data_IF_371728405858
#
_entry.id   IF_371728405858
#
_cell.length_a   1.000
_cell.length_b   1.000
_cell.length_c   1.000
_cell.angle_alpha   90.00
_cell.angle_beta   90.00
_cell.angle_gamma   90.00
#
_symmetry.space_group_name_H-M   'P 1'
#
loop_
_entity.id
_entity.type
_entity.pdbx_description
1 polymer ?
#
# COMPACT_ATOMS: atom_id res chain seq x y z
N UNK A 1 6.61 29.92 17.27
CA UNK A 1 5.19 28.14 17.10
C UNK A 1 6.01 26.89 16.33
N UNK A 2 6.34 27.90 15.18
CA UNK A 2 6.71 26.94 14.04
C UNK A 2 7.74 26.31 13.72
N UNK A 3 9.31 26.43 14.88
CA UNK A 3 10.13 25.84 14.74
C UNK A 3 10.26 24.62 15.60
N UNK A 4 9.18 25.28 17.06
CA UNK A 4 9.23 24.20 17.95
C UNK A 4 8.54 23.00 17.46
N UNK A 5 7.64 22.72 16.38
CA UNK A 5 6.79 21.89 15.55
C UNK A 5 7.68 21.06 14.67
N UNK A 6 8.38 22.07 13.65
CA UNK A 6 9.67 21.43 12.88
C UNK A 6 10.78 20.45 13.67
N UNK A 7 10.91 21.18 14.85
CA UNK A 7 12.30 20.07 15.52
C UNK A 7 11.40 18.71 15.96
N UNK A 8 10.22 19.26 16.26
CA UNK A 8 9.53 17.66 16.77
C UNK A 8 9.13 16.96 16.09
N UNK A 9 8.84 17.38 14.77
CA UNK A 9 8.52 16.56 13.65
C UNK A 9 9.50 15.94 13.08
N UNK A 10 10.58 16.83 13.18
CA UNK A 10 12.10 15.97 12.84
C UNK A 10 12.53 14.85 13.67
N UNK A 11 12.55 15.06 15.31
CA UNK A 11 12.89 14.38 15.90
C UNK A 11 12.09 13.01 16.09
N UNK A 12 10.28 13.19 15.77
CA UNK A 12 9.60 12.28 15.63
C UNK A 12 10.07 11.02 14.65
N UNK A 13 10.67 11.71 13.15
CA UNK A 13 10.86 11.54 11.87
C UNK A 13 12.24 10.40 12.36
N UNK A 14 12.97 10.83 12.89
CA UNK A 14 14.70 10.20 13.09
C UNK A 14 14.03 8.79 13.95
N UNK A 15 13.27 9.41 15.55
CA UNK A 15 12.18 7.79 15.84
C UNK A 15 11.58 6.84 15.11
N UNK A 16 11.00 7.21 14.05
CA UNK A 16 9.82 6.63 13.18
C UNK A 16 11.34 5.35 12.07
N UNK A 17 12.75 6.09 11.80
CA UNK A 17 13.19 5.42 11.03
C UNK A 17 14.02 4.09 11.42
N UNK A 18 13.48 3.93 12.86
CA UNK A 18 13.92 2.69 13.74
C UNK A 18 13.30 1.53 13.47
N UNK A 19 11.91 1.86 12.77
CA UNK A 19 10.91 1.47 12.36
C UNK A 19 10.18 0.54 11.02
N UNK A 20 9.75 -0.22 10.73
CA UNK A 20 10.21 -0.44 9.18
C UNK A 20 8.49 0.27 8.79
N UNK A 21 7.22 0.71 9.02
CA UNK A 21 6.19 1.01 9.35
C UNK A 21 5.59 1.84 10.37
N UNK A 22 4.95 2.70 10.46
CA UNK A 22 4.34 3.49 11.20
C UNK A 22 3.02 2.83 12.34
N UNK A 23 2.66 2.00 12.06
CA UNK A 23 1.77 1.22 12.62
C UNK A 23 2.70 0.77 14.14
N UNK A 24 4.47 0.55 13.84
CA UNK A 24 5.20 -0.14 14.63
C UNK A 24 5.28 1.06 15.81
N UNK A 25 5.54 2.38 15.61
CA UNK A 25 5.78 3.26 15.93
C UNK A 25 4.42 4.10 17.18
N UNK A 26 3.28 3.45 16.32
CA UNK A 26 1.77 4.16 17.13
C UNK A 26 1.62 2.05 18.16
N UNK A 27 2.03 1.36 17.75
CA UNK A 27 2.38 0.37 18.99
C UNK A 27 2.75 0.35 20.47
N UNK A 28 3.77 1.59 20.28
CA UNK A 28 4.16 1.80 21.55
C UNK A 28 3.70 3.49 22.46
N UNK A 29 2.71 3.26 21.70
CA UNK A 29 1.71 4.51 22.65
C UNK A 29 0.15 3.93 22.53
N UNK A 30 0.61 3.86 24.16
CA UNK A 30 -0.55 3.14 24.88
C UNK A 30 -2.26 3.70 24.24
N UNK A 31 -2.29 4.95 24.54
CA UNK A 31 -3.52 5.63 23.57
C UNK A 31 -3.53 5.44 22.26
N UNK A 32 -2.70 5.32 21.83
CA UNK A 32 -3.23 5.35 20.07
C UNK A 32 -3.20 3.95 19.59
N UNK A 33 -2.37 2.80 20.41
CA UNK A 33 -2.75 1.64 20.22
C UNK A 33 -4.11 1.09 20.38
N UNK A 34 -4.89 1.97 21.51
CA UNK A 34 -6.30 1.75 21.97
C UNK A 34 -7.11 2.16 20.89
N UNK A 35 -7.07 3.09 20.55
CA UNK A 35 -8.02 3.65 19.63
C UNK A 35 -7.85 2.95 18.26
N UNK A 36 -6.55 2.72 17.46
CA UNK A 36 -6.01 2.23 16.25
C UNK A 36 -6.79 0.41 16.63
N UNK A 37 -6.87 -0.16 17.55
CA UNK A 37 -7.06 -1.27 17.68
C UNK A 37 -8.88 -1.26 17.36
N UNK A 38 -9.51 -0.53 17.73
CA UNK A 38 -10.79 -0.69 17.56
C UNK A 38 -11.25 0.33 16.18
N UNK A 39 -10.43 0.84 15.60
CA UNK A 39 -10.57 1.48 13.96
C UNK A 39 -9.94 0.13 12.87
N UNK A 40 -8.86 -0.58 13.39
CA UNK A 40 -8.78 -2.02 12.50
C UNK A 40 -9.80 -3.02 12.87
N UNK A 41 -10.38 -3.28 13.64
CA UNK A 41 -11.11 -4.09 13.74
C UNK A 41 -12.63 -3.91 13.29
N UNK A 42 -12.60 -2.55 12.73
CA UNK A 42 -13.80 -1.94 11.66
C UNK A 42 -14.66 -3.58 11.23
N UNK A 43 -13.94 -3.83 10.07
CA UNK A 43 -14.43 -5.31 8.99
C UNK A 43 -15.41 -5.84 10.20
N UNK A 44 -14.36 -6.47 10.92
CA UNK A 44 -14.69 -7.55 11.94
C UNK A 44 -15.88 -7.40 12.67
N UNK A 45 -15.79 -6.55 13.67
CA UNK A 45 -17.22 -5.85 14.57
C UNK A 45 -18.40 -5.15 13.47
N UNK A 46 -18.23 -4.62 12.65
CA UNK A 46 -18.77 -3.82 12.09
C UNK A 46 -19.03 -3.64 10.00
N UNK A 47 -18.80 -4.70 9.85
CA UNK A 47 -18.92 -5.11 8.62
C UNK A 47 -19.54 -4.25 7.33
N UNK A 48 -21.01 -3.85 7.96
CA UNK A 48 -21.84 -3.62 7.27
C UNK A 48 -21.66 -2.09 6.72
N UNK A 49 -21.15 -1.21 7.44
CA UNK A 49 -20.35 -0.30 7.74
C UNK A 49 -19.25 -0.10 6.08
N UNK A 50 -18.35 -0.97 6.16
CA UNK A 50 -17.97 -1.25 5.05
C UNK A 50 -18.58 -1.61 3.78
N UNK A 51 -19.66 -2.91 3.64
CA UNK A 51 -19.92 -3.30 2.56
C UNK A 51 -20.90 -2.40 2.45
N UNK A 52 -21.00 -2.90 0.64
CA UNK A 52 -22.92 -2.63 -0.09
C UNK A 52 -22.44 -0.93 -0.69
N UNK A 53 -23.37 -0.23 -0.36
CA UNK A 53 -23.72 1.12 -0.65
C UNK A 53 -22.86 1.89 -0.07
N UNK A 54 -22.10 1.50 0.89
CA UNK A 54 -20.64 2.89 1.87
C UNK A 54 -19.94 2.57 1.02
N UNK A 55 -19.31 2.94 -0.10
CA UNK A 55 -18.01 2.47 -0.73
C UNK A 55 -16.86 3.67 -0.56
N UNK A 56 -17.39 4.81 0.16
CA UNK A 56 -16.72 5.70 0.97
C UNK A 56 -16.17 5.37 2.09
N UNK A 57 -16.51 4.59 2.88
CA UNK A 57 -16.19 4.60 4.25
C UNK A 57 -15.16 3.40 4.23
N UNK A 58 -15.16 2.25 3.19
CA UNK A 58 -14.64 1.51 2.66
C UNK A 58 -12.96 2.19 1.74
N UNK A 59 -13.42 3.28 0.91
CA UNK A 59 -12.39 4.23 0.58
C UNK A 59 -11.21 4.92 1.65
N UNK A 60 -12.34 5.46 2.46
CA UNK A 60 -11.52 5.74 3.64
C UNK A 60 -10.87 5.11 4.72
N UNK A 61 -11.22 4.20 4.94
CA UNK A 61 -11.18 2.94 5.73
C UNK A 61 -9.68 2.07 5.27
N UNK A 62 -9.36 2.32 3.80
CA UNK A 62 -8.42 1.38 3.24
C UNK A 62 -7.32 2.72 3.29
N UNK A 63 -7.96 3.60 3.00
CA UNK A 63 -6.41 4.70 3.24
C UNK A 63 -5.95 4.94 4.44
N UNK A 64 -6.57 5.43 5.34
CA UNK A 64 -6.10 5.34 6.52
C UNK A 64 -5.30 3.63 7.02
N UNK A 65 -5.57 2.64 6.41
CA UNK A 65 -4.55 1.88 6.75
C UNK A 65 -3.73 1.94 5.89
N UNK A 66 -3.48 2.17 4.87
CA UNK A 66 -2.09 2.62 4.20
C UNK A 66 -1.21 3.62 4.52
N UNK A 67 -1.46 4.55 5.16
CA UNK A 67 -1.11 5.76 5.81
C UNK A 67 -0.96 5.01 7.22
N UNK A 68 -0.95 3.88 8.00
CA UNK A 68 -0.75 2.88 8.97
C UNK A 68 0.86 2.10 8.36
N UNK A 69 0.37 1.78 7.89
CA UNK A 69 1.29 0.49 7.28
C UNK A 69 2.32 0.84 5.88
N UNK A 70 2.32 2.51 5.58
CA UNK A 70 3.45 2.87 4.68
C UNK A 70 3.84 4.06 5.44
N UNK A 71 5.29 4.41 5.22
CA UNK A 71 6.07 5.99 5.83
C UNK A 71 5.75 6.11 4.18
N UNK A 72 4.66 7.15 4.17
CA UNK A 72 4.49 8.19 2.86
C UNK A 72 5.50 9.10 2.57
N UNK A 73 6.33 9.50 2.95
CA UNK A 73 7.22 10.23 3.19
C UNK A 73 8.36 10.26 2.31
N UNK A 74 8.35 8.66 3.06
CA UNK A 74 9.55 8.01 2.77
C UNK A 74 9.47 7.22 0.92
N UNK A 75 7.99 7.18 0.85
CA UNK A 75 7.78 6.33 -0.50
C UNK A 75 8.21 7.43 -1.62
N UNK A 76 7.20 8.80 -1.31
CA UNK A 76 7.53 9.80 -2.05
C UNK A 76 9.06 10.36 -2.14
N UNK A 77 10.04 10.52 -1.35
CA UNK A 77 11.80 10.66 -1.26
C UNK A 77 12.31 9.54 -2.20
N UNK A 78 11.59 8.11 -2.13
CA UNK A 78 12.07 7.14 -2.71
C UNK A 78 11.93 7.30 -4.38
N UNK A 79 10.80 8.14 -4.62
CA UNK A 79 10.44 8.52 -6.05
C UNK A 79 11.09 9.26 -6.27
N UNK A 80 12.23 10.03 -5.78
CA UNK A 80 13.15 11.29 -6.27
C UNK A 80 12.68 12.59 -6.04
N UNK A 81 11.34 12.63 -5.10
CA UNK A 81 11.43 14.02 -4.04
C UNK A 81 12.11 14.85 -3.88
N UNK A 82 13.13 14.76 -3.26
CA UNK A 82 14.39 15.21 -2.60
C UNK A 82 15.93 15.10 -3.31
N UNK A 83 15.37 14.69 -4.72
CA UNK A 83 16.63 14.26 -5.68
C UNK A 83 17.40 12.91 -5.79
N UNK A 84 17.83 12.47 -6.94
CA UNK A 84 18.37 11.27 -6.70
C UNK A 84 19.43 11.07 -5.96
N UNK A 85 20.34 11.15 -5.38
CA UNK A 85 21.01 11.27 -3.75
C UNK A 85 19.67 10.60 -2.58
N UNK A 86 18.80 11.75 -2.20
CA UNK A 86 18.16 10.87 -1.47
C UNK A 86 17.01 9.82 -1.58
N UNK A 87 16.82 9.61 -2.91
CA UNK A 87 16.10 8.82 -3.08
C UNK A 87 16.90 7.29 -3.20
N UNK A 88 18.01 6.87 -3.76
CA UNK A 88 19.17 6.19 -3.29
C UNK A 88 19.17 5.83 -1.80
N UNK A 89 19.20 6.80 -1.08
CA UNK A 89 19.16 6.40 0.72
C UNK A 89 17.71 5.66 1.25
N UNK A 90 17.09 6.13 0.51
CA UNK A 90 15.63 6.31 0.94
C UNK A 90 14.77 4.72 0.34
N UNK A 91 15.85 4.24 -0.93
CA UNK A 91 14.86 3.12 -1.17
C UNK A 91 16.03 1.75 -0.50
N UNK A 92 16.47 1.89 0.15
CA UNK A 92 17.09 1.06 1.71
C UNK A 92 16.57 0.62 2.25
N UNK A 93 15.30 1.58 2.70
CA UNK A 93 14.56 1.43 3.66
C UNK A 93 13.38 1.06 3.06
N UNK A 94 13.03 1.15 1.85
CA UNK A 94 11.90 0.69 0.86
C UNK A 94 11.78 -0.41 1.01
N UNK A 95 13.15 -1.13 0.21
CA UNK A 95 13.85 -2.77 0.38
C UNK A 95 13.37 -3.54 1.65
N UNK A 96 13.37 -2.87 2.74
CA UNK A 96 13.51 -3.28 4.40
C UNK A 96 11.79 -2.99 4.33
N UNK A 97 11.33 -2.31 4.43
CA UNK A 97 9.80 -2.43 4.35
C UNK A 97 8.93 -3.36 3.37
N UNK A 98 9.28 -3.44 2.57
CA UNK A 98 8.86 -4.35 1.28
C UNK A 98 8.74 -5.99 1.72
N UNK A 99 9.71 -6.08 2.57
CA UNK A 99 9.89 -7.59 3.51
C UNK A 99 9.29 -7.51 4.55
N UNK A 100 8.49 -6.82 4.75
CA UNK A 100 7.39 -6.84 6.10
C UNK A 100 5.92 -7.13 5.64
N UNK A 101 5.26 -7.80 6.71
CA UNK A 101 3.97 -8.36 6.13
C UNK A 101 3.33 -6.90 6.51
N UNK A 102 3.23 -5.74 7.31
CA UNK A 102 2.89 -4.54 6.78
C UNK A 102 2.97 -3.84 5.92
N UNK A 103 3.96 -3.65 4.94
CA UNK A 103 3.90 -3.85 3.41
C UNK A 103 3.17 -4.43 2.42
N UNK A 104 3.57 -5.63 2.79
CA UNK A 104 2.09 -6.67 2.22
C UNK A 104 0.57 -5.82 2.34
N UNK A 105 0.61 -5.73 3.62
CA UNK A 105 -1.00 -5.37 3.82
C UNK A 105 -1.35 -4.02 3.17
N UNK A 106 -0.43 -3.30 3.05
CA UNK A 106 -0.71 -1.68 2.59
C UNK A 106 -0.58 -1.73 1.10
N UNK A 107 -0.03 -2.61 0.37
CA UNK A 107 -0.72 -3.33 -0.93
C UNK A 107 -1.66 -3.73 -1.50
N UNK A 108 -2.04 -4.39 -0.34
CA UNK A 108 -3.93 -4.98 -0.57
C UNK A 108 -4.36 -3.84 -0.42
N UNK A 109 -4.74 -2.98 0.40
CA UNK A 109 -5.41 -1.91 0.80
C UNK A 109 -5.13 -0.92 -0.95
N UNK A 110 -4.18 -0.69 -0.89
CA UNK A 110 -3.60 0.17 -2.34
C UNK A 110 -4.47 -0.55 -3.23
N UNK A 111 -4.45 -1.87 -3.60
CA UNK A 111 -5.41 -2.42 -4.65
C UNK A 111 -6.86 -2.16 -4.48
N UNK A 112 -7.59 -2.74 -2.59
CA UNK A 112 -8.56 -2.16 -3.38
C UNK A 112 -9.24 -0.74 -3.17
N UNK A 113 -8.23 0.34 -3.12
CA UNK A 113 -8.48 1.33 -3.20
C UNK A 113 -8.73 1.84 -4.88
N UNK A 114 -8.22 0.81 -5.72
CA UNK A 114 -8.01 1.14 -7.21
C UNK A 114 -9.13 0.40 -7.64
N UNK A 115 -9.79 -0.67 -7.41
CA UNK A 115 -10.96 -1.68 -7.33
C UNK A 115 -12.02 -0.38 -7.03
N UNK A 116 -12.19 -0.24 -5.91
CA UNK A 116 -13.60 1.09 -5.57
C UNK A 116 -13.14 1.94 -6.12
N UNK A 117 -12.21 2.54 -7.20
CA UNK A 117 -12.08 3.81 -7.83
C UNK A 117 -12.53 3.62 -9.18
N UNK A 118 -11.77 2.50 -9.57
CA UNK A 118 -12.09 1.95 -11.09
C UNK A 118 -13.45 1.45 -11.44
N UNK A 119 -13.81 0.77 -10.15
CA UNK A 119 -15.53 0.55 -10.52
C UNK A 119 -16.69 1.62 -9.73
N UNK A 120 -16.44 2.35 -9.20
CA UNK A 120 -17.52 3.36 -9.01
C UNK A 120 -17.44 4.93 -9.71
N UNK A 121 -18.84 4.79 -10.81
CA UNK A 121 -18.84 5.94 -11.65
C UNK A 121 -18.69 7.28 -10.48
N UNK A 122 -17.43 7.79 -10.53
CA UNK A 122 -16.96 8.62 -9.13
C UNK A 122 -17.37 9.75 -9.99
N UNK A 123 -18.22 10.42 -10.50
CA UNK A 123 -18.51 11.72 -11.10
C UNK A 123 -19.29 12.86 -9.92
N UNK A 124 -19.81 11.77 -8.64
CA UNK A 124 -20.75 11.94 -7.96
C UNK A 124 -20.29 12.06 -6.87
N UNK A 125 -19.22 11.33 -6.60
CA UNK A 125 -18.86 11.49 -5.10
C UNK A 125 -18.09 12.78 -4.29
N UNK A 126 -19.05 13.11 -3.15
CA UNK A 126 -18.15 14.27 -2.22
C UNK A 126 -16.91 13.78 -1.84
N UNK A 127 -16.44 13.27 -2.31
CA UNK A 127 -14.75 13.08 -1.82
C UNK A 127 -14.27 14.38 -2.01
N UNK A 128 -13.80 14.93 -1.15
CA UNK A 128 -12.54 16.79 -1.48
C UNK A 128 -11.52 15.71 -2.27
N UNK A 129 -11.13 14.77 -2.34
CA UNK A 129 -9.55 14.49 -3.26
C UNK A 129 -9.82 12.73 -3.48
N UNK A 130 -10.37 12.50 -4.34
CA UNK A 130 -10.12 10.79 -4.45
C UNK A 130 -8.63 10.53 -5.36
N UNK A 131 -7.70 12.18 -5.86
CA UNK A 131 -6.97 11.77 -6.81
C UNK A 131 -5.75 11.73 -5.95
N UNK A 132 -5.50 12.42 -4.37
CA UNK A 132 -4.47 11.86 -3.61
C UNK A 132 -4.35 10.74 -3.01
N UNK A 133 -5.83 10.14 -2.57
CA UNK A 133 -5.85 8.66 -2.13
C UNK A 133 -5.62 7.78 -3.40
N UNK A 134 -5.42 7.89 -4.56
CA UNK A 134 -5.28 6.99 -5.73
C UNK A 134 -3.89 7.24 -5.74
N UNK A 135 -3.27 8.58 -5.89
CA UNK A 135 -1.96 8.75 -5.80
C UNK A 135 -0.90 8.20 -4.92
N UNK A 136 -1.27 8.12 -3.66
CA UNK A 136 -0.50 7.12 -2.06
C UNK A 136 -0.66 5.67 -2.38
N UNK A 137 -1.69 5.48 -3.25
CA UNK A 137 -1.95 4.01 -3.37
C UNK A 137 -1.18 3.71 -4.52
N UNK A 138 -1.30 4.55 -5.65
CA UNK A 138 -0.29 4.21 -6.50
C UNK A 138 1.01 4.35 -6.18
N UNK A 139 2.20 5.01 -5.55
CA UNK A 139 3.30 5.07 -4.71
C UNK A 139 3.62 4.01 -4.06
N UNK A 140 2.50 3.25 -3.01
CA UNK A 140 2.36 2.25 -2.22
C UNK A 140 2.82 1.15 -2.91
N UNK A 141 2.18 0.51 -4.09
CA UNK A 141 2.26 -0.74 -5.05
C UNK A 141 3.45 -0.50 -6.04
N UNK A 142 3.52 0.61 -6.70
CA UNK A 142 4.55 0.83 -7.35
C UNK A 142 5.89 0.82 -6.74
N UNK A 143 6.09 0.89 -5.51
CA UNK A 143 7.32 0.72 -4.80
C UNK A 143 7.74 -0.49 -4.57
N UNK A 144 6.73 -0.96 -3.73
CA UNK A 144 6.52 -2.87 -3.64
C UNK A 144 6.96 -3.85 -4.70
N UNK A 145 6.75 -3.09 -6.05
CA UNK A 145 6.96 -3.99 -6.80
C UNK A 145 7.88 -3.21 -7.60
N UNK A 146 8.31 -2.07 -7.45
CA UNK A 146 10.14 -1.98 -7.67
C UNK A 146 11.22 -2.69 -7.09
N UNK A 147 11.00 -3.18 -5.80
CA UNK A 147 12.37 -2.85 -4.85
C UNK A 147 11.96 -5.19 -4.64
N UNK A 148 10.53 -5.84 -4.48
CA UNK A 148 10.50 -6.75 -4.15
C UNK A 148 11.08 -7.56 -5.15
N UNK A 149 11.77 -8.50 -5.16
CA UNK A 149 12.38 -9.88 -6.02
C UNK A 149 11.97 -11.21 -5.87
N UNK A 150 10.88 -11.46 -6.37
CA UNK A 150 11.20 -13.02 -6.06
C UNK A 150 12.03 -13.67 -7.58
N UNK A 151 13.23 -14.22 -7.23
CA UNK A 151 14.18 -14.97 -7.40
C UNK A 151 13.57 -16.66 -7.65
N UNK A 152 13.41 -16.81 -8.78
CA UNK A 152 12.98 -18.39 -9.26
C UNK A 152 11.32 -19.04 -9.08
N UNK A 153 10.69 -18.27 -9.25
CA UNK A 153 9.56 -18.36 -9.53
C UNK A 153 9.15 -19.81 -10.89
N UNK A 154 8.60 -20.80 -10.18
CA UNK A 154 8.48 -21.68 -11.58
C UNK A 154 8.06 -21.27 -12.56
N UNK A 155 7.59 -21.84 -13.87
CA UNK A 155 6.85 -21.24 -15.12
C UNK A 155 5.17 -21.71 -14.74
N UNK A 156 4.58 -20.89 -14.20
CA UNK A 156 3.02 -21.69 -14.01
C UNK A 156 3.03 -21.71 -12.55
N UNK A 157 4.05 -21.36 -11.70
CA UNK A 157 3.54 -20.98 -10.44
C UNK A 157 2.15 -19.77 -10.39
N UNK A 158 1.29 -20.46 -9.30
CA UNK A 158 0.25 -19.83 -8.58
C UNK A 158 0.06 -18.74 -8.51
N UNK A 159 -0.55 -17.30 -8.61
CA UNK A 159 -0.21 -15.84 -8.70
C UNK A 159 -1.21 -15.62 -7.29
N UNK A 160 -1.11 -14.70 -6.86
CA UNK A 160 -1.99 -13.67 -6.08
C UNK A 160 -2.31 -12.57 -6.87
N UNK A 161 -3.67 -12.76 -6.90
CA UNK A 161 -4.65 -11.44 -7.28
C UNK A 161 -4.92 -10.49 -6.62
N UNK A 162 -4.09 -9.33 -6.90
CA UNK A 162 -4.16 -8.13 -5.85
C UNK A 162 -6.28 -7.76 -5.81
N UNK A 163 -6.05 -7.22 -7.21
CA UNK A 163 -7.98 -7.25 -7.29
C UNK A 163 -9.12 -8.07 -7.22
N UNK A 164 -8.35 -9.25 -6.08
CA UNK A 164 -9.48 -10.13 -5.87
C UNK A 164 -10.40 -9.36 -4.54
N UNK A 165 -11.85 -10.04 -4.00
CA UNK A 165 -12.26 -9.48 -2.91
C UNK A 165 -11.55 -10.03 -1.68
N UNK A 166 -11.55 -9.06 -0.76
CA UNK A 166 -10.49 -9.46 0.32
C UNK A 166 -11.46 -9.58 1.69
N UNK A 167 -11.82 -10.67 2.19
CA UNK A 167 -12.66 -10.55 3.50
C UNK A 167 -11.42 -10.44 4.77
N UNK A 168 -11.93 -8.74 4.61
CA UNK A 168 -10.88 -8.28 5.80
C UNK A 168 -11.36 -8.72 7.48
N UNK A 169 -12.50 -9.29 7.68
CA UNK A 169 -12.61 -9.86 8.94
C UNK A 169 -11.97 -11.78 8.92
N UNK A 170 -11.30 -12.27 8.03
CA UNK A 170 -11.03 -13.12 8.47
C UNK A 170 -9.32 -13.08 8.30
N UNK A 171 -8.82 -11.62 7.85
CA UNK A 171 -7.51 -11.26 7.37
C UNK A 171 -7.45 -10.58 9.52
N UNK A 172 -8.12 -9.96 9.81
CA UNK A 172 -7.99 -9.32 10.91
C UNK A 172 -6.51 -8.27 11.48
N UNK A 173 -6.03 -8.90 11.83
CA UNK A 173 -5.01 -7.92 12.65
C UNK A 173 -3.40 -8.42 11.78
N UNK A 174 -3.31 -9.42 11.08
CA UNK A 174 -2.18 -9.92 10.33
C UNK A 174 -1.01 -8.43 9.45
N UNK A 175 -0.01 -8.15 9.84
CA UNK A 175 0.55 -7.23 9.28
C UNK A 175 0.38 -5.79 10.13
N UNK A 176 -0.80 -5.81 11.28
CA UNK A 176 -0.81 -5.25 12.25
C UNK A 176 -0.57 -5.58 13.96
N UNK A 177 -0.29 -6.87 14.05
CA UNK A 177 -0.12 -7.48 15.42
C UNK A 177 0.64 -6.28 16.61
N UNK A 178 1.88 -5.41 16.28
CA UNK A 178 2.21 -4.65 17.19
C UNK A 178 1.09 -3.93 18.43
N UNK A 179 0.11 -3.75 17.34
CA UNK A 179 -1.16 -2.92 17.64
C UNK A 179 -2.53 -3.46 18.61
N UNK A 180 -3.02 -3.91 17.90
CA UNK A 180 -4.28 -4.65 18.44
C UNK A 180 -3.78 -5.79 19.81
N UNK A 181 -2.26 -6.27 19.91
CA UNK A 181 -2.33 -7.02 21.05
C UNK A 181 -2.95 -8.36 20.55
N UNK A 182 -3.35 -8.40 19.95
CA UNK A 182 -3.45 -10.12 19.53
C UNK A 182 -2.55 -11.18 19.02
N UNK A 183 -1.17 -10.65 19.39
CA UNK A 183 0.12 -12.00 19.36
C UNK A 183 -0.97 -12.98 19.68
N UNK A 184 -2.39 -13.77 18.94
CA UNK A 184 -2.48 -15.64 19.02
C UNK A 184 -1.08 -15.93 18.43
N UNK A 185 -0.73 -17.15 19.18
CA UNK A 185 0.34 -17.71 18.62
C UNK A 185 0.09 -18.84 17.59
N UNK A 186 0.09 -18.37 16.21
CA UNK A 186 -0.56 -19.50 15.49
C UNK A 186 -0.50 -20.70 15.79
N UNK A 187 -1.53 -21.63 16.15
CA UNK A 187 -1.68 -22.63 16.90
C UNK A 187 -0.56 -23.79 16.11
N UNK A 188 0.45 -24.36 17.19
CA UNK A 188 1.51 -25.40 16.08
C UNK A 188 0.85 -26.78 16.06
N UNK A 189 -0.33 -26.50 15.76
CA UNK A 189 -0.99 -28.09 15.51
C UNK A 189 -1.55 -28.25 13.84
N UNK A 190 -1.29 -27.35 12.81
CA UNK A 190 -1.35 -27.99 11.83
C UNK A 190 0.15 -28.00 10.54
N UNK A 191 0.74 -29.01 11.23
CA UNK A 191 1.90 -29.31 10.49
C UNK A 191 1.80 -30.50 9.68
N UNK A 192 0.82 -30.77 9.31
CA UNK A 192 0.41 -31.67 8.32
C UNK A 192 1.07 -30.69 6.98
N UNK A 193 1.95 -31.44 6.48
CA UNK A 193 2.15 -31.05 5.11
C UNK A 193 1.25 -30.95 3.97
N UNK A 194 0.89 -29.79 3.43
CA UNK A 194 0.51 -30.16 2.38
C UNK A 194 1.39 -28.66 1.68
N UNK A 195 1.53 -29.85 0.71
CA UNK A 195 2.46 -28.91 -0.63
C UNK A 195 1.16 -28.17 -1.86
N UNK A 196 0.73 -27.34 -0.96
CA UNK A 196 0.25 -26.27 -2.18
C UNK A 196 0.26 -24.73 -1.74
N UNK A 197 0.86 -24.07 -2.36
CA UNK A 197 1.15 -22.66 -2.89
C UNK A 197 -0.62 -22.39 -2.22
N UNK A 198 -1.36 -22.40 -1.55
CA UNK A 198 -2.07 -21.50 -1.44
C UNK A 198 -2.62 -20.02 -1.45
N UNK A 199 -2.96 -19.61 -2.80
CA UNK A 199 -3.47 -18.49 -2.81
C UNK A 199 -4.10 -17.77 -2.11
N UNK A 200 -3.97 -17.65 -0.72
CA UNK A 200 -4.98 -17.12 -0.08
C UNK A 200 -4.15 -15.85 0.26
N UNK A 201 -5.26 -14.54 0.84
CA UNK A 201 -4.75 -13.38 1.25
C UNK A 201 -3.62 -13.01 2.91
N UNK A 202 -3.67 -14.30 3.57
CA UNK A 202 -3.26 -14.28 4.80
C UNK A 202 -1.61 -15.17 4.17
N UNK A 203 -1.54 -16.41 3.65
CA UNK A 203 -0.16 -16.84 3.01
C UNK A 203 0.49 -15.61 2.12
N UNK A 204 -0.02 -14.70 1.39
CA UNK A 204 0.38 -13.42 0.19
C UNK A 204 0.78 -12.65 1.69
N UNK A 205 0.22 -11.74 2.54
CA UNK A 205 0.72 -11.04 3.96
C UNK A 205 1.77 -11.97 4.68
N UNK A 206 1.90 -13.24 5.11
CA UNK A 206 3.09 -13.82 5.43
C UNK A 206 3.91 -13.89 4.86
N UNK A 207 4.20 -14.48 3.41
CA UNK A 207 5.16 -15.40 2.62
C UNK A 207 5.99 -14.15 1.35
N UNK A 208 4.67 -13.30 1.05
CA UNK A 208 4.80 -12.94 -0.02
C UNK A 208 4.40 -13.43 -1.54
N UNK A 209 4.87 -13.49 -2.49
CA UNK A 209 4.83 -14.28 -3.80
C UNK A 209 4.37 -13.40 -4.92
N UNK A 210 4.75 -14.14 -6.27
CA UNK A 210 4.16 -13.98 -7.20
C UNK A 210 2.55 -13.17 -7.37
N UNK A 211 2.51 -11.73 -8.22
CA UNK A 211 1.44 -11.37 -8.08
C UNK A 211 1.11 -11.55 -9.33
N UNK A 212 -0.74 -11.30 -9.64
CA UNK A 212 -0.99 -10.50 -11.00
C UNK A 212 -2.10 -9.23 -10.50
N UNK A 213 -2.18 -8.55 -11.65
CA UNK A 213 -3.00 -7.21 -11.00
C UNK A 213 -4.05 -7.57 -12.55
N UNK A 214 -5.40 -7.28 -12.25
CA UNK A 214 -6.27 -7.59 -13.48
C UNK A 214 -6.43 -8.71 -14.40
N UNK A 215 -6.08 -9.98 -13.59
CA UNK A 215 -5.54 -11.36 -14.66
C UNK A 215 -4.04 -10.73 -15.00
N UNK A 216 -3.43 -9.80 -15.12
CA UNK A 216 -2.03 -9.60 -15.70
C UNK A 216 -0.87 -10.51 -14.52
N UNK A 217 0.20 -11.38 -14.93
CA UNK A 217 1.39 -11.31 -14.36
C UNK A 217 1.92 -10.39 -14.16
N UNK A 218 2.40 -9.94 -12.97
CA UNK A 218 3.68 -8.93 -12.55
C UNK A 218 4.96 -9.16 -12.29
N UNK A 219 5.95 -9.30 -13.35
CA UNK A 219 7.01 -9.32 -13.34
C UNK A 219 8.13 -7.94 -12.39
N UNK A 220 8.49 -8.15 -11.39
CA UNK A 220 8.97 -7.32 -10.25
C UNK A 220 10.23 -6.46 -11.10
N UNK A 221 10.26 -5.45 -10.32
CA UNK A 221 11.58 -4.53 -11.18
C UNK A 221 10.67 -3.22 -11.76
N UNK A 222 11.57 -2.01 -12.38
CA UNK A 222 11.60 -0.83 -12.36
C UNK A 222 10.20 -0.72 -13.71
N UNK A 223 10.20 -2.08 -14.93
CA UNK A 223 9.31 -2.41 -15.79
C UNK A 223 7.61 -2.29 -15.21
N UNK A 224 8.18 -3.10 -14.23
CA UNK A 224 6.34 -3.33 -13.94
C UNK A 224 5.74 -1.98 -12.77
N UNK A 225 6.76 -2.14 -12.35
CA UNK A 225 6.56 -0.64 -11.08
C UNK A 225 6.19 0.27 -11.77
N UNK A 226 6.88 1.12 -13.45
CA UNK A 226 6.62 1.81 -14.13
C UNK A 226 5.28 1.63 -14.52
N UNK A 227 4.82 0.41 -14.84
CA UNK A 227 3.34 -0.36 -15.59
C UNK A 227 2.20 0.08 -14.69
N UNK A 228 2.64 -0.41 -12.96
CA UNK A 228 1.64 -0.24 -12.45
C UNK A 228 1.22 1.09 -12.25
N UNK A 229 2.28 2.17 -11.75
CA UNK A 229 1.80 3.56 -11.66
C UNK A 229 1.27 4.07 -12.53
N UNK A 230 1.27 3.88 -14.14
CA UNK A 230 0.11 4.05 -15.26
C UNK A 230 -0.88 3.97 -15.25
N UNK A 231 -1.50 2.81 -14.34
CA UNK A 231 -2.25 2.03 -14.29
C UNK A 231 -3.40 3.28 -13.54
N UNK A 232 -2.56 3.00 -12.53
CA UNK A 232 -3.18 4.17 -11.38
C UNK A 232 -3.07 5.77 -12.06
N UNK A 233 -2.29 6.12 -12.72
CA UNK A 233 -2.32 7.53 -13.71
C UNK A 233 -3.31 7.47 -14.67
N UNK A 234 -3.60 6.23 -15.04
CA UNK A 234 -4.98 6.71 -16.40
C UNK A 234 -5.98 6.87 -15.52
N UNK A 235 -6.33 5.58 -14.16
CA UNK A 235 -7.49 5.99 -13.60
C UNK A 235 -7.68 7.44 -13.39
N UNK A 236 -6.65 8.21 -12.27
CA UNK A 236 -7.09 9.42 -11.90
C UNK A 236 -7.17 10.41 -13.39
N UNK A 237 -6.79 10.29 -14.50
CA UNK A 237 -7.04 11.19 -15.62
C UNK A 237 -8.34 11.77 -15.87
N UNK A 238 -8.94 10.08 -15.50
CA UNK A 238 -10.77 10.16 -15.82
C UNK A 238 -11.59 10.56 -14.78
N UNK A 239 -10.87 10.82 -13.57
CA UNK A 239 -11.77 12.11 -12.52
C UNK A 239 -11.80 13.39 -12.95
N UNK A 240 -11.69 13.76 -14.40
CA UNK A 240 -12.09 14.93 -15.27
C UNK A 240 -12.34 16.74 -14.94
N UNK A 241 -12.02 17.55 -15.43
CA UNK A 241 -12.61 18.87 -15.33
C UNK A 241 -11.54 19.30 -13.87
N UNK A 242 -11.10 18.75 -12.83
CA UNK A 242 -10.21 19.55 -12.15
C UNK A 242 -8.90 19.95 -12.67
N UNK A 243 -8.72 20.83 -12.61
CA UNK A 243 -7.60 21.08 -13.53
C UNK A 243 -6.08 20.08 -13.47
N UNK A 244 -5.91 19.46 -14.92
CA UNK A 244 -5.43 18.19 -15.32
C UNK A 244 -4.35 18.11 -13.58
N UNK A 245 -5.05 17.05 -12.98
CA UNK A 245 -4.04 16.72 -11.62
C UNK A 245 -3.11 16.44 -11.35
N UNK A 246 -2.65 17.74 -10.40
CA UNK A 246 -0.82 17.53 -10.45
C UNK A 246 -0.26 16.07 -10.03
N UNK A 247 -1.49 15.54 -9.04
CA UNK A 247 -0.86 14.23 -8.56
C UNK A 247 -0.56 13.17 -10.34
N UNK A 248 -1.62 13.14 -11.25
CA UNK A 248 -1.29 12.73 -12.09
C UNK A 248 0.42 12.74 -13.04
N UNK A 249 0.23 13.99 -13.16
CA UNK A 249 1.77 14.53 -13.61
C UNK A 249 2.86 14.25 -12.71
N UNK A 250 2.51 14.71 -11.30
CA UNK A 250 3.36 14.05 -10.59
C UNK A 250 4.15 12.70 -10.32
N UNK A 251 2.85 11.77 -10.26
CA UNK A 251 3.16 10.31 -10.19
C UNK A 251 3.71 10.01 -11.97
N UNK A 252 3.40 10.37 -12.50
CA UNK A 252 4.68 10.29 -14.02
C UNK A 252 6.35 11.06 -13.54
N UNK A 253 5.86 12.28 -13.21
CA UNK A 253 7.11 12.59 -12.93
C UNK A 253 8.29 11.74 -12.15
N UNK A 254 7.87 11.71 -10.89
CA UNK A 254 8.55 10.91 -10.07
C UNK A 254 9.03 9.57 -10.15
N UNK A 255 8.12 8.81 -10.62
CA UNK A 255 8.31 7.21 -11.05
C UNK A 255 8.88 7.07 -12.47
N UNK A 256 9.50 8.44 -12.49
CA UNK A 256 10.78 8.42 -14.12
C UNK A 256 9.81 8.69 -15.35
N UNK A 257 8.68 8.76 -15.45
CA UNK A 257 8.37 8.94 -16.82
C UNK A 257 8.57 10.11 -17.75
N UNK A 258 9.37 11.21 -17.27
CA UNK A 258 9.94 11.83 -18.08
C UNK A 258 11.35 11.58 -18.84
N UNK A 259 10.94 11.20 -19.62
CA UNK A 259 12.28 11.16 -20.68
C UNK A 259 12.54 9.27 -21.38
N UNK A 260 11.22 9.22 -21.92
CA UNK A 260 11.66 8.50 -23.16
C UNK A 260 10.82 8.24 -24.76
N UNK A 261 9.94 9.46 -24.84
CA UNK A 261 9.53 9.29 -26.07
C UNK A 261 9.62 10.57 -27.15
N UNK A 262 10.76 10.98 -26.98
CA UNK A 262 11.21 11.91 -27.94
C UNK A 262 13.17 11.49 -28.24
N UNK A 263 13.02 10.26 -28.84
CA UNK A 263 14.26 9.39 -29.49
C UNK A 263 13.35 8.33 -30.44
N UNK A 264 12.47 8.51 -31.04
CA UNK A 264 12.66 7.99 -32.54
C UNK A 264 11.81 8.62 -33.54
N UNK A 265 12.38 9.86 -34.23
CA UNK A 265 11.84 10.10 -35.71
C UNK A 265 13.20 11.79 -35.83
#
# INVERSE_FOLDING_TARGET
MATRSRLLEKTWRLELRQFTSPIEAFAMDSKAKSVLSDVLLLPATHGSILSGRNRMNALGWNYLCITLTADIDLLEIASGRDGLEAASAALVHVVEWSRSTSARRAVLHAAQVFDILDSSRIRESHLTRPDLVLFVSALVISQYVLVSSHESVPLGAPTFELLQDIDWALIRDEGLGAVTGLLLPSSPLEHERAPAVSNTPQSFLQQGGPISFGGEFQKFGHVAARRMARKFAHLMDGFGKWDGCSYSRLLRAMCGFVGEDDRDY
#
